data_IF_676064971399
#
_entry.id   IF_676064971399
#
_cell.length_a   1.000
_cell.length_b   1.000
_cell.length_c   1.000
_cell.angle_alpha   90.00
_cell.angle_beta   90.00
_cell.angle_gamma   90.00
#
_symmetry.space_group_name_H-M   'P 1'
#
loop_
_entity.id
_entity.type
_entity.pdbx_description
1 polymer ?
#
# COMPACT_ATOMS: atom_id res chain seq x y z
N UNK A 1 -17.93 53.53 40.06
CA UNK A 1 -17.34 52.42 39.94
C UNK A 1 -16.21 52.44 38.78
N UNK A 2 -15.01 52.13 39.81
CA UNK A 2 -13.68 52.64 39.06
C UNK A 2 -13.09 50.80 38.62
N UNK A 3 -12.78 50.72 37.53
CA UNK A 3 -11.59 49.49 36.98
C UNK A 3 -10.64 50.10 35.71
N UNK A 4 -9.52 50.40 35.93
CA UNK A 4 -8.65 51.00 35.07
C UNK A 4 -7.72 49.62 35.04
N UNK A 5 -7.41 49.76 33.67
CA UNK A 5 -6.38 48.41 33.42
C UNK A 5 -5.47 49.07 32.34
N UNK A 6 -4.27 48.77 32.90
CA UNK A 6 -3.08 49.71 32.52
C UNK A 6 -2.33 47.87 31.94
N UNK A 7 -2.23 48.08 30.52
CA UNK A 7 -1.25 47.40 30.13
C UNK A 7 0.20 47.42 29.25
N UNK A 8 1.55 47.61 29.62
CA UNK A 8 2.61 47.83 29.64
C UNK A 8 3.14 47.66 28.07
N UNK A 9 4.00 49.32 28.05
CA UNK A 9 4.53 48.97 26.31
C UNK A 9 5.49 48.44 26.58
N UNK A 10 6.18 47.63 25.57
CA UNK A 10 7.68 47.48 25.70
C UNK A 10 7.86 47.58 24.15
N UNK A 11 9.14 48.18 23.93
CA UNK A 11 9.54 48.29 22.36
C UNK A 11 10.81 48.54 22.03
N UNK A 12 11.07 47.53 21.40
CA UNK A 12 13.27 47.83 20.65
C UNK A 12 13.82 46.57 20.59
N UNK A 13 14.00 46.61 19.44
CA UNK A 13 14.77 46.21 18.42
C UNK A 13 16.40 45.63 19.05
N UNK A 14 17.68 45.14 18.53
CA UNK A 14 17.45 44.95 16.86
C UNK A 14 18.64 43.92 16.60
N UNK A 15 19.41 43.88 15.46
CA UNK A 15 20.25 43.38 14.87
C UNK A 15 20.59 41.82 14.99
N UNK A 16 21.18 41.28 13.96
CA UNK A 16 21.93 40.48 13.43
C UNK A 16 22.01 39.65 12.18
N UNK A 17 22.23 40.51 11.11
CA UNK A 17 22.15 39.96 9.85
C UNK A 17 23.64 39.95 9.89
N UNK A 18 24.04 38.70 9.15
CA UNK A 18 25.37 38.00 8.23
C UNK A 18 24.65 37.19 7.49
N UNK A 19 25.23 37.13 6.26
CA UNK A 19 25.20 36.49 5.35
C UNK A 19 25.78 35.54 5.01
N UNK A 20 26.02 34.67 3.77
CA UNK A 20 26.36 33.47 3.30
C UNK A 20 27.14 32.36 3.92
N UNK A 21 25.97 31.20 2.92
CA UNK A 21 26.64 29.78 2.96
C UNK A 21 25.10 29.18 2.40
N UNK A 22 25.64 29.38 0.46
CA UNK A 22 25.63 28.01 -0.17
C UNK A 22 24.60 27.38 -0.30
N UNK A 23 23.92 27.82 -1.38
CA UNK A 23 22.97 26.55 -2.23
C UNK A 23 23.67 25.48 -2.08
N UNK A 24 23.16 24.07 -1.69
CA UNK A 24 22.85 23.06 -2.37
C UNK A 24 21.51 22.77 -2.40
N UNK A 25 21.11 22.88 -3.87
CA UNK A 25 19.53 22.06 -4.23
C UNK A 25 19.79 20.47 -3.71
N UNK A 26 19.63 20.00 -2.41
CA UNK A 26 18.33 18.97 -2.17
C UNK A 26 17.91 18.12 -3.08
N UNK A 27 18.37 17.33 -3.95
CA UNK A 27 18.33 16.51 -5.47
C UNK A 27 17.09 16.20 -4.68
N UNK A 28 16.16 15.52 -5.68
CA UNK A 28 15.68 14.59 -5.99
C UNK A 28 16.36 13.15 -5.81
N UNK A 29 16.60 12.87 -4.77
CA UNK A 29 16.88 11.58 -4.46
C UNK A 29 15.91 10.38 -5.45
N UNK A 30 16.44 10.21 -6.54
CA UNK A 30 16.06 9.15 -7.23
C UNK A 30 16.93 7.70 -6.81
N UNK A 31 16.37 7.52 -5.31
CA UNK A 31 16.69 6.32 -4.54
C UNK A 31 15.70 5.43 -4.37
N UNK A 32 15.25 4.94 -5.58
CA UNK A 32 14.54 3.75 -5.01
C UNK A 32 15.08 3.00 -4.57
N UNK A 33 15.25 3.15 -2.84
CA UNK A 33 15.80 1.70 -2.41
C UNK A 33 15.51 0.87 -2.52
N UNK A 34 16.03 -0.58 -2.33
CA UNK A 34 14.78 -1.93 -2.18
C UNK A 34 14.16 -1.99 -0.80
N UNK A 35 12.55 -1.98 -1.39
CA UNK A 35 11.94 -2.04 0.00
C UNK A 35 11.88 -3.41 0.80
N UNK A 36 12.83 -3.37 1.32
CA UNK A 36 13.23 -4.26 2.23
C UNK A 36 12.07 -5.20 3.00
N UNK A 37 11.57 -6.13 2.59
CA UNK A 37 10.33 -7.34 3.04
C UNK A 37 10.87 -7.67 4.14
N UNK A 38 10.26 -7.70 5.26
CA UNK A 38 10.04 -8.50 6.50
C UNK A 38 9.03 -9.06 6.05
N UNK A 39 8.46 -10.34 6.48
CA UNK A 39 7.39 -11.07 6.50
C UNK A 39 6.47 -11.03 8.00
N UNK A 40 7.65 -10.16 9.29
CA UNK A 40 6.64 -10.15 10.18
C UNK A 40 5.29 -8.72 10.49
N UNK A 41 6.35 -7.45 9.00
CA UNK A 41 5.49 -6.29 9.04
C UNK A 41 5.22 -6.24 7.50
N UNK A 42 4.28 -7.31 7.13
CA UNK A 42 3.63 -6.57 6.28
C UNK A 42 3.60 -5.20 6.00
N UNK A 43 3.90 -4.57 4.77
CA UNK A 43 4.12 -2.81 4.83
C UNK A 43 2.77 -2.14 5.34
N UNK A 44 3.10 -1.28 5.87
CA UNK A 44 2.10 0.06 6.21
C UNK A 44 1.58 0.37 5.43
N UNK A 45 2.15 0.67 3.84
CA UNK A 45 1.69 1.25 2.63
C UNK A 45 1.24 -0.14 1.80
N UNK A 46 0.51 -1.52 2.47
CA UNK A 46 0.43 -2.56 1.70
C UNK A 46 -1.30 -1.89 0.86
N UNK A 47 -2.23 -1.32 1.60
CA UNK A 47 -2.64 -0.88 0.95
C UNK A 47 -2.71 0.17 -1.12
N UNK A 48 -2.09 0.97 -0.80
CA UNK A 48 -1.70 1.68 -1.71
C UNK A 48 -0.38 0.88 -2.52
N UNK A 49 0.41 -0.38 -2.13
CA UNK A 49 1.28 -1.64 -2.66
C UNK A 49 0.12 -2.37 -3.82
N UNK A 50 -1.16 -2.40 -3.10
CA UNK A 50 -2.21 -3.47 -3.59
C UNK A 50 -2.84 -2.34 -4.69
N UNK A 51 -3.15 -1.00 -4.40
CA UNK A 51 -3.64 -0.43 -5.43
C UNK A 51 -2.73 0.14 -6.43
N UNK A 52 -1.87 0.00 -6.23
CA UNK A 52 -0.80 0.55 -7.58
C UNK A 52 -0.47 -0.84 -8.39
N UNK A 53 -0.27 -1.80 -7.85
CA UNK A 53 -0.99 -3.57 -8.06
C UNK A 53 -2.13 -3.67 -9.57
N UNK A 54 -3.06 -3.35 -8.88
CA UNK A 54 -4.02 -3.22 -9.67
C UNK A 54 -4.13 -2.17 -10.64
N UNK A 55 -3.56 -0.55 -10.71
CA UNK A 55 -3.74 0.62 -11.34
C UNK A 55 -2.52 0.12 -12.40
N UNK A 56 -1.28 -0.97 -12.04
CA UNK A 56 -0.44 -1.59 -13.27
C UNK A 56 -1.42 -2.29 -14.31
N UNK A 57 -1.75 -3.36 -13.79
CA UNK A 57 -2.86 -3.95 -14.55
C UNK A 57 -3.62 -3.44 -15.75
N UNK A 58 -4.85 -2.20 -14.88
CA UNK A 58 -5.47 -1.41 -15.58
C UNK A 58 -4.62 -0.35 -16.89
N UNK A 59 -3.28 -0.33 -16.71
CA UNK A 59 -2.79 0.67 -17.68
C UNK A 59 -2.08 -0.57 -18.42
N UNK A 60 -2.18 -1.56 -18.31
CA UNK A 60 -2.10 -2.70 -19.11
C UNK A 60 -3.02 -3.06 -20.41
N UNK A 61 -4.29 -3.47 -19.92
CA UNK A 61 -5.00 -3.13 -20.29
C UNK A 61 -5.80 -2.50 -21.22
N UNK A 62 -5.60 -0.90 -21.05
CA UNK A 62 -5.82 -0.06 -21.60
C UNK A 62 -5.06 0.30 -22.68
N UNK A 63 -3.70 0.18 -22.55
CA UNK A 63 -3.14 -0.07 -23.82
C UNK A 63 -3.28 -1.88 -24.82
N UNK A 64 -4.13 -2.23 -24.57
CA UNK A 64 -4.16 -3.92 -25.04
C UNK A 64 -2.92 -4.69 -25.06
N UNK A 65 -2.44 -4.94 -23.92
CA UNK A 65 -1.32 -5.73 -23.88
C UNK A 65 -1.61 -6.99 -23.33
N UNK A 66 -2.77 -6.58 -22.37
CA UNK A 66 -3.26 -8.10 -21.77
C UNK A 66 -5.05 -7.73 -22.02
N UNK A 67 -6.29 -9.32 -21.75
CA UNK A 67 -7.64 -8.51 -21.91
C UNK A 67 -8.01 -8.25 -20.79
N UNK A 68 -9.35 -7.44 -20.31
CA UNK A 68 -10.66 -7.20 -19.70
C UNK A 68 -10.31 -6.15 -19.46
N UNK A 69 -11.58 -5.68 -18.22
CA UNK A 69 -11.16 -4.08 -17.89
C UNK A 69 -11.20 -4.34 -16.39
N UNK A 70 -10.17 -3.28 -15.65
CA UNK A 70 -9.68 -3.12 -14.25
C UNK A 70 -10.51 -2.05 -13.56
N UNK A 71 -11.24 -1.27 -13.81
CA UNK A 71 -11.72 0.07 -13.51
C UNK A 71 -12.61 -0.32 -12.31
N UNK A 72 -13.03 -1.32 -11.76
CA UNK A 72 -13.59 -2.09 -10.74
C UNK A 72 -13.20 -2.29 -9.94
N UNK A 73 -11.99 -3.17 -10.03
CA UNK A 73 -10.87 -3.33 -9.21
C UNK A 73 -10.12 -2.04 -8.70
N UNK A 74 -9.68 -0.91 -9.47
CA UNK A 74 -9.23 -0.09 -9.23
C UNK A 74 -10.25 0.93 -8.26
N UNK A 75 -11.57 0.70 -8.34
CA UNK A 75 -12.45 1.33 -7.31
C UNK A 75 -12.68 0.67 -5.98
N UNK A 76 -12.70 -0.28 -5.88
CA UNK A 76 -12.76 -1.07 -5.10
C UNK A 76 -11.47 -1.04 -4.37
N UNK A 77 -10.45 -1.08 -4.77
CA UNK A 77 -8.77 -0.94 -4.01
C UNK A 77 -8.88 0.47 -3.40
N UNK A 78 -9.34 1.85 -3.85
CA UNK A 78 -9.39 3.19 -3.82
C UNK A 78 -10.01 2.63 -2.44
N UNK A 79 -11.48 2.14 -2.59
CA UNK A 79 -12.33 2.10 -1.14
C UNK A 79 -11.85 1.54 0.17
N UNK A 80 -11.24 0.31 -0.56
CA UNK A 80 -10.26 -0.34 0.85
C UNK A 80 -9.23 0.44 1.28
N UNK A 81 -8.54 1.15 0.84
CA UNK A 81 -7.49 2.75 0.81
C UNK A 81 -8.06 3.07 2.39
N UNK A 82 -9.03 4.02 1.12
CA UNK A 82 -9.69 4.99 2.57
C UNK A 82 -10.29 4.31 3.96
N UNK A 83 -11.03 3.16 3.55
CA UNK A 83 -11.53 2.42 4.96
C UNK A 83 -9.97 1.79 5.71
N UNK A 84 -9.19 1.40 5.26
CA UNK A 84 -7.93 1.28 6.32
C UNK A 84 -7.27 2.68 6.60
N UNK A 85 -7.15 4.29 5.69
CA UNK A 85 -6.57 5.36 6.22
C UNK A 85 -7.76 5.92 7.84
N UNK A 86 -9.06 5.61 7.95
CA UNK A 86 -9.96 5.79 8.79
C UNK A 86 -9.97 4.85 9.79
N UNK A 87 -9.30 3.82 9.61
CA UNK A 87 -8.79 2.86 10.70
C UNK A 87 -10.83 1.78 11.03
N UNK A 88 -11.02 1.80 10.39
CA UNK A 88 -12.70 0.91 9.99
C UNK A 88 -11.75 -0.07 9.75
N UNK A 89 -11.16 -0.99 10.40
CA UNK A 89 -10.64 -2.45 10.15
C UNK A 89 -11.29 -3.49 9.66
N UNK A 90 -12.95 -3.68 10.53
CA UNK A 90 -14.43 -4.62 10.15
C UNK A 90 -14.61 -4.14 8.77
N UNK A 91 -15.06 -2.71 7.61
CA UNK A 91 -14.86 -2.17 6.52
C UNK A 91 -13.79 -2.64 5.58
N UNK A 92 -12.53 -2.86 5.94
CA UNK A 92 -11.20 -2.72 5.27
C UNK A 92 -11.39 -4.39 5.05
N UNK A 93 -11.75 -5.40 5.96
CA UNK A 93 -11.88 -6.38 6.11
C UNK A 93 -12.57 -6.77 5.01
N UNK A 94 -13.73 -6.72 4.95
CA UNK A 94 -14.92 -7.04 4.27
C UNK A 94 -14.59 -6.04 2.53
N UNK A 95 -14.29 -4.99 2.49
CA UNK A 95 -13.30 -4.93 1.50
C UNK A 95 -12.18 -5.25 0.66
N UNK A 96 -11.59 -5.84 1.30
CA UNK A 96 -10.28 -6.45 0.68
C UNK A 96 -11.16 -8.21 0.06
N UNK A 97 -11.78 -8.87 1.43
CA UNK A 97 -12.62 -10.04 0.96
C UNK A 97 -13.53 -9.63 -0.15
N UNK A 98 -14.10 -8.75 -0.74
CA UNK A 98 -15.21 -8.28 -1.85
C UNK A 98 -13.63 -8.13 -3.17
N UNK A 99 -12.80 -7.92 -3.23
CA UNK A 99 -11.62 -7.70 -3.76
C UNK A 99 -11.12 -8.99 -4.05
N UNK A 100 -10.89 -9.99 -3.44
CA UNK A 100 -10.89 -11.51 -3.97
C UNK A 100 -12.24 -12.42 -4.47
N UNK A 101 -13.52 -11.89 -4.17
CA UNK A 101 -14.72 -12.62 -4.96
C UNK A 101 -14.65 -11.81 -6.12
N UNK A 102 -14.09 -10.88 -6.48
CA UNK A 102 -14.14 -9.86 -7.87
C UNK A 102 -13.18 -10.35 -9.02
N UNK A 103 -11.87 -11.24 -8.05
CA UNK A 103 -10.61 -11.77 -8.86
C UNK A 103 -11.20 -13.21 -9.38
N UNK A 104 -11.95 -13.90 -8.12
CA UNK A 104 -12.61 -14.89 -8.77
C UNK A 104 -13.40 -15.29 -9.58
N UNK A 105 -14.32 -14.40 -9.39
CA UNK A 105 -15.52 -14.08 -10.75
C UNK A 105 -15.15 -13.51 -11.69
N UNK A 106 -13.83 -13.40 -12.10
CA UNK A 106 -12.93 -12.82 -12.99
C UNK A 106 -13.83 -11.51 -13.44
N UNK A 107 -14.62 -10.64 -12.86
CA UNK A 107 -15.19 -9.37 -12.88
C UNK A 107 -14.94 -8.59 -13.95
N UNK A 108 -14.84 -8.31 -15.58
CA UNK A 108 -14.58 -7.01 -16.08
C UNK A 108 -14.29 -7.90 -17.32
N UNK A 109 -13.98 -9.53 -17.10
CA UNK A 109 -13.63 -9.88 -18.37
C UNK A 109 -12.36 -10.49 -18.33
N UNK A 110 -11.26 -9.89 -17.24
CA UNK A 110 -9.62 -10.19 -16.83
C UNK A 110 -9.63 -11.91 -17.00
N UNK A 111 -7.86 -12.04 -17.72
CA UNK A 111 -7.87 -13.17 -18.28
C UNK A 111 -7.48 -14.07 -16.52
N UNK A 112 -7.03 -15.15 -16.66
CA UNK A 112 -6.72 -16.21 -15.41
C UNK A 112 -5.52 -15.77 -15.31
N UNK A 113 -4.68 -15.44 -15.48
CA UNK A 113 -3.19 -15.21 -15.31
C UNK A 113 -2.86 -14.19 -14.66
N UNK A 114 -3.97 -12.34 -15.44
CA UNK A 114 -3.67 -11.65 -14.20
C UNK A 114 -4.45 -11.85 -13.21
N UNK A 115 -5.72 -12.44 -13.33
CA UNK A 115 -6.60 -12.57 -11.71
C UNK A 115 -5.58 -13.16 -10.86
N UNK A 116 -5.39 -14.70 -11.08
CA UNK A 116 -4.27 -15.18 -9.89
C UNK A 116 -3.34 -14.63 -9.79
N UNK A 117 -2.55 -13.84 -10.80
CA UNK A 117 -1.36 -12.68 -10.04
C UNK A 117 -1.44 -11.91 -9.38
N UNK A 118 -2.99 -10.97 -9.67
CA UNK A 118 -3.33 -9.92 -8.41
C UNK A 118 -4.03 -10.58 -7.08
N UNK A 119 -4.47 -11.83 -7.30
CA UNK A 119 -4.53 -12.45 -5.83
C UNK A 119 -3.48 -12.68 -5.36
N UNK A 120 -2.39 -13.54 -5.76
CA UNK A 120 -0.96 -13.63 -5.54
C UNK A 120 -0.84 -12.88 -3.99
N UNK A 121 -0.39 -11.36 -5.25
CA UNK A 121 -0.03 -9.88 -4.67
C UNK A 121 -0.96 -9.93 -3.27
N UNK A 122 -2.25 -9.82 -3.60
CA UNK A 122 -2.79 -9.77 -2.37
C UNK A 122 -2.30 -10.49 -1.47
N UNK A 123 -2.69 -11.58 -1.26
CA UNK A 123 -2.14 -12.47 0.14
C UNK A 123 -0.79 -11.98 0.07
N UNK A 124 0.39 -11.69 -0.71
CA UNK A 124 1.62 -11.69 -0.03
C UNK A 124 1.39 -9.97 0.32
N UNK A 125 0.98 -9.19 0.24
CA UNK A 125 0.87 -7.68 0.90
C UNK A 125 0.17 -7.56 2.08
N UNK A 126 -0.98 -8.10 1.70
CA UNK A 126 -1.84 -8.00 2.76
C UNK A 126 -2.19 -8.02 4.62
N UNK A 127 -2.17 -7.54 5.42
CA UNK A 127 -2.19 -8.56 6.83
C UNK A 127 -3.08 -8.90 6.82
N UNK A 128 -2.85 -10.08 7.56
CA UNK A 128 -3.86 -11.51 7.86
C UNK A 128 -5.20 -11.03 8.80
N UNK A 129 -5.01 -10.00 9.38
CA UNK A 129 -6.04 -9.21 9.82
C UNK A 129 -7.46 -8.82 8.86
N UNK A 130 -6.53 -8.19 7.66
CA UNK A 130 -7.69 -7.98 7.05
C UNK A 130 -8.29 -8.54 5.31
N UNK A 131 -7.53 -10.08 5.58
CA UNK A 131 -8.43 -10.88 4.21
C UNK A 131 -8.60 -12.35 5.19
N UNK A 132 -9.06 -13.23 4.48
CA UNK A 132 -9.33 -14.21 5.16
C UNK A 132 -8.60 -15.36 4.54
N UNK A 133 -7.64 -15.42 5.43
CA UNK A 133 -6.38 -16.53 4.35
C UNK A 133 -7.25 -18.12 4.22
N UNK A 134 -8.36 -18.99 4.96
CA UNK A 134 -9.23 -19.93 4.02
C UNK A 134 -9.14 -19.70 3.09
N UNK A 135 -9.67 -18.24 2.29
CA UNK A 135 -10.08 -18.65 0.42
C UNK A 135 -8.73 -18.48 -0.35
N UNK A 136 -7.97 -18.17 0.39
CA UNK A 136 -6.22 -18.84 -0.60
C UNK A 136 -6.05 -20.23 -0.99
N UNK A 137 -6.49 -20.89 0.80
CA UNK A 137 -6.25 -22.58 0.73
C UNK A 137 -7.47 -23.41 -0.09
N UNK A 138 -8.43 -22.86 -0.47
CA UNK A 138 -9.23 -23.16 -1.01
C UNK A 138 -9.45 -22.94 -2.46
N UNK A 139 -9.09 -21.97 -2.48
CA UNK A 139 -8.82 -21.66 -3.91
C UNK A 139 -7.36 -22.61 -4.66
N UNK A 140 -6.58 -22.88 -4.34
CA UNK A 140 -4.88 -23.02 -4.53
C UNK A 140 -5.13 -24.65 -4.04
N UNK A 141 -5.15 -25.46 -3.06
CA UNK A 141 -5.32 -26.42 -2.23
C UNK A 141 -3.60 -25.88 -1.09
N UNK A 142 -4.06 -26.68 0.35
CA UNK A 142 -3.38 -26.18 1.31
C UNK A 142 -1.88 -26.47 1.31
N UNK A 143 -1.35 -27.46 0.36
CA UNK A 143 -0.72 -27.86 -0.03
C UNK A 143 0.67 -26.71 -0.83
N UNK A 144 -0.03 -26.42 -1.56
CA UNK A 144 0.55 -25.05 -2.60
C UNK A 144 0.58 -24.01 -1.76
N UNK A 145 -0.35 -23.29 -1.00
CA UNK A 145 -0.08 -22.16 -0.03
C UNK A 145 1.00 -22.49 1.37
N UNK A 146 0.87 -23.90 1.25
CA UNK A 146 2.62 -23.57 2.77
C UNK A 146 3.16 -23.93 1.48
N UNK A 147 3.60 -24.41 0.54
CA UNK A 147 5.16 -24.16 -0.32
C UNK A 147 5.03 -23.07 -0.85
N UNK A 148 3.97 -21.87 -0.94
CA UNK A 148 4.38 -20.84 -1.03
C UNK A 148 4.67 -19.51 -0.23
N UNK A 149 4.03 -20.10 1.00
CA UNK A 149 4.84 -19.59 2.41
C UNK A 149 6.07 -19.66 2.58
N UNK A 150 5.98 -20.93 2.36
CA UNK A 150 7.63 -21.31 2.61
C UNK A 150 8.63 -20.79 1.88
N UNK A 151 8.14 -21.02 0.53
CA UNK A 151 9.10 -20.24 -0.92
C UNK A 151 9.24 -18.90 -0.30
N UNK A 152 8.58 -18.17 0.50
CA UNK A 152 8.33 -16.55 0.88
C UNK A 152 9.33 -16.26 1.80
N UNK A 153 9.39 -17.07 2.66
CA UNK A 153 9.69 -17.27 4.19
C UNK A 153 11.86 -17.57 3.89
N UNK A 154 11.91 -17.98 2.55
CA UNK A 154 13.01 -18.41 2.43
C UNK A 154 13.68 -17.58 1.68
N UNK A 155 13.06 -16.65 0.58
CA UNK A 155 13.34 -15.44 0.41
C UNK A 155 13.90 -14.52 1.03
N UNK A 156 13.05 -14.79 2.14
CA UNK A 156 13.24 -13.10 3.10
C UNK A 156 14.23 -13.46 3.96
N UNK A 157 14.64 -15.12 4.56
CA UNK A 157 15.79 -15.19 5.51
C UNK A 157 17.09 -14.79 4.58
N UNK A 158 17.30 -15.26 3.42
CA UNK A 158 18.28 -14.61 2.27
C UNK A 158 18.81 -13.45 1.65
N UNK A 159 17.69 -12.52 1.80
CA UNK A 159 17.69 -11.23 1.96
C UNK A 159 18.02 -10.57 3.02
N UNK A 160 17.86 -11.01 4.43
CA UNK A 160 18.16 -10.53 5.76
C UNK A 160 19.97 -11.18 5.62
N UNK A 161 19.99 -12.24 5.43
CA UNK A 161 21.05 -12.92 5.28
C UNK A 161 22.14 -12.10 4.50
N UNK A 162 21.40 -11.26 3.70
CA UNK A 162 22.79 -10.18 2.62
C UNK A 162 23.37 -9.32 3.21
N UNK A 163 23.08 -8.97 4.54
CA UNK A 163 23.91 -8.14 4.74
C UNK A 163 24.98 -8.02 6.15
#
# INVERSE_FOLDING_TARGET
>A
MSRTIRFFSAALLASGITFLGLSTAQGFSNGIEPVMWNSNQKSQAWAEELLGQVVTYQTLAEKNLIPGNFEAYVDQMRKVRELYRAGNRRATYDGVNQLMVMLEARVGGIDSHSADALWDFCYRVTPDEYHARDRHIRAKGADEVLKHEEFMRNMEERAAMGF
#
